data_IF_943572523375
#
_entry.id   IF_943572523375
#
_cell.length_a   1.000
_cell.length_b   1.000
_cell.length_c   1.000
_cell.angle_alpha   90.00
_cell.angle_beta   90.00
_cell.angle_gamma   90.00
#
_symmetry.space_group_name_H-M   'P 1'
#
loop_
_entity.id
_entity.type
_entity.pdbx_description
1 polymer ?
#
# COMPACT_ATOMS: atom_id res chain seq x y z
N UNK A 1 25.76 -3.05 -36.60
CA UNK A 1 24.13 -3.79 -36.05
C UNK A 1 25.02 -5.30 -35.96
N UNK A 2 25.84 -6.17 -36.73
CA UNK A 2 26.86 -7.23 -35.77
C UNK A 2 28.23 -6.84 -35.29
N UNK A 3 28.32 -5.83 -35.46
CA UNK A 3 29.90 -5.42 -34.50
C UNK A 3 29.71 -4.46 -33.66
N UNK A 4 28.20 -3.81 -33.29
CA UNK A 4 27.46 -3.85 -31.93
C UNK A 4 27.12 -4.75 -31.24
N UNK A 5 27.00 -5.66 -31.59
CA UNK A 5 26.58 -6.96 -30.97
C UNK A 5 27.36 -7.80 -30.18
N UNK A 6 28.58 -7.37 -30.70
CA UNK A 6 30.03 -8.34 -30.48
C UNK A 6 30.59 -9.81 -31.32
N UNK A 7 29.66 -9.79 -32.39
CA UNK A 7 29.61 -10.86 -32.94
C UNK A 7 30.40 -10.79 -33.96
N UNK A 8 32.15 -11.06 -33.31
CA UNK A 8 33.97 -11.04 -33.88
C UNK A 8 33.53 -12.26 -35.19
N UNK A 9 33.62 -11.66 -36.41
CA UNK A 9 34.27 -12.88 -37.41
C UNK A 9 35.72 -12.84 -38.15
N UNK A 10 36.49 -11.54 -36.99
CA UNK A 10 38.17 -11.86 -37.45
C UNK A 10 38.71 -12.85 -37.06
N UNK A 11 37.59 -13.80 -35.79
CA UNK A 11 38.67 -14.70 -35.36
C UNK A 11 38.44 -16.21 -35.94
N UNK A 12 36.95 -15.84 -37.02
CA UNK A 12 36.81 -17.11 -38.31
C UNK A 12 37.64 -16.87 -39.20
N UNK A 13 37.70 -18.21 -40.13
CA UNK A 13 38.08 -18.38 -41.65
C UNK A 13 37.39 -17.56 -42.39
N UNK A 14 37.74 -16.86 -43.44
CA UNK A 14 37.15 -16.53 -44.52
C UNK A 14 36.08 -17.09 -45.02
N UNK A 15 35.90 -18.61 -44.79
CA UNK A 15 34.91 -19.73 -45.28
C UNK A 15 34.28 -19.77 -44.63
N UNK A 16 33.83 -19.53 -42.92
CA UNK A 16 32.97 -19.89 -42.09
C UNK A 16 31.55 -19.86 -42.07
N UNK A 17 30.78 -21.02 -42.17
CA UNK A 17 29.21 -20.75 -42.14
C UNK A 17 28.79 -21.16 -40.93
N UNK A 18 27.29 -20.12 -40.85
CA UNK A 18 26.60 -20.25 -39.55
C UNK A 18 25.86 -22.02 -39.81
N UNK A 19 26.18 -23.16 -38.29
CA UNK A 19 25.44 -24.04 -38.64
C UNK A 19 23.99 -23.64 -38.48
N UNK A 20 23.47 -24.47 -39.39
CA UNK A 20 21.88 -24.80 -38.89
C UNK A 20 21.43 -26.09 -38.92
N UNK A 21 20.96 -26.55 -37.39
CA UNK A 21 20.37 -27.87 -37.03
C UNK A 21 18.61 -27.70 -37.10
N UNK A 22 17.92 -28.45 -37.66
CA UNK A 22 16.29 -28.67 -37.73
C UNK A 22 15.72 -27.41 -38.44
N UNK A 23 16.07 -26.69 -39.25
CA UNK A 23 16.02 -25.15 -39.81
C UNK A 23 16.19 -24.40 -39.22
N UNK A 24 16.77 -24.13 -38.34
CA UNK A 24 17.14 -23.26 -37.22
C UNK A 24 18.49 -22.82 -37.11
N UNK A 25 19.16 -21.64 -37.68
CA UNK A 25 20.41 -21.21 -37.16
C UNK A 25 20.64 -21.55 -35.19
N UNK A 26 21.63 -22.17 -35.64
CA UNK A 26 22.75 -22.61 -33.96
C UNK A 26 23.20 -21.56 -33.59
N UNK A 27 22.37 -20.52 -32.54
CA UNK A 27 23.44 -19.69 -32.03
C UNK A 27 22.71 -19.31 -30.39
N UNK A 28 23.62 -18.79 -29.62
CA UNK A 28 23.50 -18.22 -28.37
C UNK A 28 23.33 -16.85 -28.44
N UNK A 29 22.54 -16.32 -27.17
CA UNK A 29 22.71 -14.90 -26.66
C UNK A 29 23.55 -14.56 -25.80
N UNK A 30 25.29 -13.79 -25.88
CA UNK A 30 26.01 -13.47 -24.67
C UNK A 30 24.97 -12.35 -24.37
N UNK A 31 24.49 -11.88 -23.49
CA UNK A 31 24.49 -10.68 -22.30
C UNK A 31 25.37 -9.84 -21.61
N UNK A 32 26.26 -8.83 -21.99
CA UNK A 32 26.70 -7.79 -21.08
C UNK A 32 26.23 -7.19 -20.24
N UNK A 33 26.31 -6.79 -19.17
CA UNK A 33 25.50 -6.27 -18.11
C UNK A 33 26.65 -4.66 -17.85
N UNK A 34 26.09 -3.61 -18.03
CA UNK A 34 27.48 -2.85 -17.47
C UNK A 34 27.15 -1.67 -16.71
N UNK A 35 27.38 -1.07 -15.63
CA UNK A 35 26.75 -0.49 -14.79
C UNK A 35 27.60 1.22 -14.77
N UNK A 36 26.51 2.12 -15.12
CA UNK A 36 27.03 3.28 -15.35
C UNK A 36 26.69 3.77 -13.90
N UNK A 37 27.79 5.11 -13.39
CA UNK A 37 27.31 5.73 -12.21
C UNK A 37 25.88 6.31 -12.17
N UNK A 38 25.41 6.09 -11.16
CA UNK A 38 24.44 7.15 -10.82
C UNK A 38 24.81 8.39 -10.41
N UNK A 39 24.27 9.65 -11.14
CA UNK A 39 24.95 11.13 -10.18
C UNK A 39 23.62 12.08 -10.49
N UNK A 40 23.17 13.07 -9.47
CA UNK A 40 22.60 13.56 -8.79
C UNK A 40 23.43 15.25 -8.52
N UNK A 41 22.78 16.11 -9.96
CA UNK A 41 23.57 17.37 -9.96
C UNK A 41 22.52 18.52 -9.77
N UNK A 42 22.99 19.70 -9.38
CA UNK A 42 22.10 20.64 -8.98
C UNK A 42 22.98 21.85 -10.14
N UNK A 43 21.39 22.67 -10.76
CA UNK A 43 21.66 23.79 -11.31
C UNK A 43 20.89 24.56 -10.98
N UNK A 44 22.24 26.04 -10.83
CA UNK A 44 22.32 27.25 -9.91
C UNK A 44 21.75 28.26 -11.27
N UNK A 45 20.69 29.15 -11.03
CA UNK A 45 20.36 29.97 -11.90
C UNK A 45 20.12 31.35 -10.49
N UNK A 46 21.29 32.44 -11.82
CA UNK A 46 21.51 33.89 -11.00
C UNK A 46 20.43 34.82 -11.52
N UNK A 47 19.31 34.84 -10.90
CA UNK A 47 18.18 36.03 -11.17
C UNK A 47 18.24 37.74 -10.56
N UNK A 48 18.77 38.60 -12.19
CA UNK A 48 18.51 39.58 -11.84
C UNK A 48 17.28 40.49 -11.76
N UNK A 49 17.61 41.26 -10.97
CA UNK A 49 16.34 42.41 -10.99
C UNK A 49 17.12 43.78 -11.84
N UNK A 50 15.99 44.32 -12.50
CA UNK A 50 15.89 45.58 -13.29
C UNK A 50 15.21 47.17 -13.00
N UNK A 51 16.14 47.79 -13.28
CA UNK A 51 14.93 49.05 -13.60
C UNK A 51 14.18 48.74 -14.52
N UNK A 52 12.69 49.45 -14.38
CA UNK A 52 11.32 49.07 -15.49
C UNK A 52 11.30 50.43 -15.71
N UNK A 53 11.60 51.29 -16.80
CA UNK A 53 11.21 52.51 -16.63
C UNK A 53 9.44 52.90 -16.41
N UNK A 54 9.10 53.72 -15.52
CA UNK A 54 7.00 54.10 -14.96
C UNK A 54 7.03 52.93 -14.18
N UNK A 55 7.61 52.11 -13.97
CA UNK A 55 7.39 50.80 -13.06
C UNK A 55 8.12 50.50 -11.78
N UNK A 56 7.55 49.58 -10.89
CA UNK A 56 8.96 49.53 -9.61
C UNK A 56 9.55 48.29 -10.09
N UNK A 57 10.83 47.80 -10.06
CA UNK A 57 11.65 47.27 -10.26
C UNK A 57 11.35 45.85 -10.26
N UNK A 58 11.55 44.99 -11.70
CA UNK A 58 11.13 43.67 -11.72
C UNK A 58 12.60 42.92 -11.77
N UNK A 59 11.82 41.34 -11.31
CA UNK A 59 13.09 40.17 -11.33
C UNK A 59 12.57 39.95 -12.84
N UNK A 60 13.81 38.91 -13.27
CA UNK A 60 14.08 38.10 -14.22
C UNK A 60 13.04 36.54 -13.91
N UNK A 61 12.47 35.85 -15.08
CA UNK A 61 11.76 34.54 -14.86
C UNK A 61 12.82 33.89 -13.69
N UNK A 62 11.63 33.29 -12.60
CA UNK A 62 12.05 31.99 -12.24
C UNK A 62 12.32 31.32 -13.03
N UNK A 63 12.85 30.14 -12.71
CA UNK A 63 13.02 28.81 -13.37
C UNK A 63 11.39 28.36 -12.70
N UNK A 64 10.71 27.64 -13.17
CA UNK A 64 9.70 26.23 -12.84
C UNK A 64 9.93 25.78 -11.75
N UNK A 65 9.29 25.20 -10.52
CA UNK A 65 9.15 24.61 -9.73
C UNK A 65 8.12 23.84 -9.19
N UNK A 66 8.21 22.65 -8.47
CA UNK A 66 7.28 22.20 -8.59
C UNK A 66 6.12 23.02 -7.19
N UNK A 67 6.86 23.45 -5.81
CA UNK A 67 6.14 24.49 -5.18
C UNK A 67 7.57 25.43 -5.14
N UNK A 68 6.97 26.53 -4.91
CA UNK A 68 7.98 27.72 -4.56
C UNK A 68 8.38 27.59 -3.63
N UNK A 69 9.95 28.22 -3.96
CA UNK A 69 10.54 28.00 -3.16
C UNK A 69 11.21 27.03 -2.57
N UNK A 70 11.01 25.44 -3.26
CA UNK A 70 11.73 24.05 -2.69
C UNK A 70 12.11 23.88 -4.40
N UNK A 71 13.69 23.78 -3.79
CA UNK A 71 14.24 23.69 -5.21
C UNK A 71 14.17 21.91 -5.67
N UNK A 72 13.67 20.88 -5.46
CA UNK A 72 13.18 19.49 -5.89
C UNK A 72 12.95 19.61 -6.76
N UNK A 73 13.56 19.24 -8.13
CA UNK A 73 12.65 18.36 -9.07
C UNK A 73 12.24 17.50 -9.10
N UNK A 74 11.33 16.60 -10.39
CA UNK A 74 10.59 15.54 -10.36
C UNK A 74 11.38 14.24 -10.21
N UNK A 75 12.18 14.34 -10.85
CA UNK A 75 13.39 13.32 -11.15
C UNK A 75 14.07 12.76 -9.92
N UNK A 76 14.88 13.99 -9.01
CA UNK A 76 15.09 14.00 -7.81
C UNK A 76 14.10 13.38 -6.76
N UNK A 77 13.08 13.87 -6.89
CA UNK A 77 11.55 13.61 -6.04
C UNK A 77 11.82 12.07 -6.14
N UNK A 78 11.64 11.12 -7.56
CA UNK A 78 11.68 9.88 -8.02
C UNK A 78 12.28 9.22 -7.36
N UNK A 79 13.93 9.50 -7.14
CA UNK A 79 14.97 8.85 -6.55
C UNK A 79 15.06 8.69 -5.17
N UNK A 80 14.29 9.81 -4.23
CA UNK A 80 14.34 9.65 -2.84
C UNK A 80 13.12 8.96 -2.21
N UNK A 81 12.37 9.41 -3.13
CA UNK A 81 10.66 8.96 -3.06
C UNK A 81 10.75 7.03 -2.75
N UNK A 82 11.13 6.89 -4.41
CA UNK A 82 11.22 5.63 -4.86
C UNK A 82 12.15 4.55 -3.60
N UNK A 83 13.83 4.85 -3.40
CA UNK A 83 14.44 4.55 -2.39
C UNK A 83 13.67 4.49 -1.01
N UNK A 84 13.11 5.17 -0.24
CA UNK A 84 12.30 5.41 0.49
C UNK A 84 11.24 4.52 1.04
N UNK A 85 10.19 4.28 -0.17
CA UNK A 85 9.21 3.63 0.03
C UNK A 85 9.40 2.22 0.11
N UNK A 86 9.67 2.22 -1.59
CA UNK A 86 9.78 0.87 -2.13
C UNK A 86 11.00 -0.01 -1.69
N UNK A 87 12.33 0.65 -1.85
CA UNK A 87 13.17 0.08 -1.28
C UNK A 87 13.77 0.16 0.59
N UNK A 88 12.63 0.73 1.32
CA UNK A 88 12.65 1.03 2.53
C UNK A 88 14.06 1.84 3.11
N UNK A 89 15.07 2.59 2.21
CA UNK A 89 16.29 3.06 2.64
C UNK A 89 15.76 4.41 3.96
N UNK A 90 16.85 4.20 4.74
CA UNK A 90 16.57 5.00 5.64
C UNK A 90 17.32 6.48 5.65
N UNK A 91 17.06 7.55 6.10
CA UNK A 91 17.10 9.18 5.80
C UNK A 91 19.06 9.08 5.50
N UNK A 92 19.76 8.39 6.42
CA UNK A 92 21.29 8.28 6.71
C UNK A 92 21.77 7.99 5.66
N UNK A 93 21.13 6.32 5.33
CA UNK A 93 21.72 6.03 4.14
C UNK A 93 21.34 6.84 2.68
N UNK A 94 20.25 7.70 2.77
CA UNK A 94 20.38 8.39 1.15
C UNK A 94 21.02 9.22 1.36
N UNK A 95 21.52 10.05 2.60
CA UNK A 95 21.98 11.33 2.99
C UNK A 95 23.82 10.57 2.55
N UNK A 96 24.02 9.14 2.66
CA UNK A 96 25.47 8.91 2.60
C UNK A 96 25.77 8.78 0.92
N UNK A 97 24.64 8.06 -0.19
CA UNK A 97 24.37 8.33 -1.24
C UNK A 97 24.08 9.43 -1.97
N UNK A 98 23.54 10.36 -1.69
CA UNK A 98 23.74 11.55 -1.60
C UNK A 98 24.93 12.34 -1.85
N UNK A 99 25.62 12.30 -1.32
CA UNK A 99 27.19 12.66 -0.74
C UNK A 99 28.13 11.84 -1.83
N UNK A 100 27.86 10.44 -2.11
CA UNK A 100 28.80 9.68 -3.05
C UNK A 100 28.42 10.44 -4.36
N UNK A 101 27.21 10.74 -4.67
CA UNK A 101 26.40 11.51 -6.06
C UNK A 101 27.22 12.55 -6.33
N UNK A 102 27.97 13.56 -4.94
CA UNK A 102 28.36 14.88 -4.93
C UNK A 102 27.60 15.76 -4.77
N UNK A 103 26.57 15.53 -4.19
CA UNK A 103 25.77 16.53 -3.28
C UNK A 103 25.81 16.08 -1.76
N UNK A 104 26.36 17.45 -1.14
CA UNK A 104 26.01 17.51 0.24
C UNK A 104 24.93 18.54 0.68
N UNK A 105 24.54 17.70 1.79
CA UNK A 105 23.04 18.72 2.15
C UNK A 105 22.73 18.39 3.45
N UNK A 106 22.53 18.75 4.19
CA UNK A 106 22.48 18.76 5.93
C UNK A 106 21.45 17.98 5.52
N UNK A 107 20.60 16.83 6.37
CA UNK A 107 19.53 16.66 6.72
C UNK A 107 18.23 16.93 6.82
N UNK A 108 18.34 18.01 8.11
CA UNK A 108 17.43 18.64 7.99
C UNK A 108 16.64 19.81 6.58
N UNK A 109 17.55 19.89 6.00
CA UNK A 109 17.12 20.70 4.63
C UNK A 109 16.36 19.96 3.85
N UNK A 110 17.57 18.61 3.48
CA UNK A 110 16.42 17.76 2.75
C UNK A 110 15.18 17.31 2.80
N UNK A 111 14.95 16.86 5.00
CA UNK A 111 13.79 16.42 5.03
C UNK A 111 12.93 17.55 5.01
N UNK A 112 13.30 19.07 5.33
CA UNK A 112 12.01 19.82 5.00
C UNK A 112 11.72 19.43 3.59
N UNK A 113 12.72 19.72 2.92
CA UNK A 113 12.05 19.82 1.15
C UNK A 113 11.40 18.89 0.79
N UNK A 114 11.19 17.27 0.86
CA UNK A 114 10.73 16.07 1.04
C UNK A 114 9.26 16.50 2.09
N UNK A 115 9.20 16.68 3.27
CA UNK A 115 7.80 16.91 3.79
C UNK A 115 6.91 17.52 3.08
N UNK A 116 7.29 18.88 2.37
CA UNK A 116 6.46 19.63 1.51
C UNK A 116 6.33 19.05 0.30
N UNK A 117 7.10 18.22 -0.08
CA UNK A 117 6.62 17.36 -1.34
C UNK A 117 5.66 16.17 -0.89
N UNK A 118 5.62 15.98 0.10
CA UNK A 118 4.92 14.38 0.53
C UNK A 118 3.76 15.34 0.59
N UNK A 119 3.78 16.59 2.01
CA UNK A 119 2.33 17.32 1.51
C UNK A 119 1.65 17.50 1.06
N UNK A 120 2.10 18.47 -0.18
CA UNK A 120 2.09 18.89 -1.39
C UNK A 120 0.91 17.67 -1.86
N UNK A 121 1.79 16.35 -2.46
CA UNK A 121 1.15 15.02 -2.89
C UNK A 121 -0.37 14.49 -1.92
N UNK A 122 -0.28 14.84 -0.87
CA UNK A 122 -1.04 14.05 -0.25
C UNK A 122 -2.71 14.95 0.10
N UNK A 123 -2.16 16.46 0.29
CA UNK A 123 -3.14 17.55 0.19
C UNK A 123 -4.15 17.54 -1.52
N UNK A 124 -3.04 17.20 -2.38
CA UNK A 124 -4.30 17.03 -4.07
C UNK A 124 -4.89 15.52 -3.66
N UNK A 125 -3.98 14.53 -3.80
CA UNK A 125 -4.61 13.10 -4.52
C UNK A 125 -5.13 12.68 -3.11
N UNK A 126 -5.05 12.89 -2.11
CA UNK A 126 -5.53 12.13 -0.80
C UNK A 126 -7.19 12.15 -0.54
N UNK A 127 -7.39 13.77 -0.99
CA UNK A 127 -9.04 13.46 -1.35
C UNK A 127 -9.74 12.81 -2.31
N UNK A 128 -9.22 12.81 -3.17
CA UNK A 128 -9.72 12.33 -4.39
C UNK A 128 -9.57 10.66 -4.48
N UNK A 129 -8.61 9.94 -3.28
CA UNK A 129 -8.43 8.58 -3.31
C UNK A 129 -9.37 8.09 -2.02
N UNK A 130 -10.03 9.14 -1.78
CA UNK A 130 -10.82 8.84 -0.23
C UNK A 130 -12.08 8.88 -0.93
N UNK A 131 -12.14 9.63 -1.65
CA UNK A 131 -13.78 9.82 -2.55
C UNK A 131 -13.96 8.70 -3.49
N UNK A 132 -12.99 7.93 -4.25
CA UNK A 132 -12.84 7.08 -4.69
C UNK A 132 -13.31 5.84 -4.37
N UNK A 133 -12.27 5.47 -2.94
CA UNK A 133 -12.59 4.16 -1.99
C UNK A 133 -13.86 4.07 -1.65
N UNK A 134 -14.50 5.09 -1.18
CA UNK A 134 -16.23 5.76 -0.71
C UNK A 134 -16.87 5.10 -1.44
N UNK A 135 -16.80 4.83 -2.92
CA UNK A 135 -17.79 4.85 -4.03
C UNK A 135 -17.76 3.40 -3.78
N UNK A 136 -16.97 2.67 -3.78
CA UNK A 136 -16.64 1.30 -3.59
C UNK A 136 -17.90 0.44 -2.51
N UNK A 137 -18.41 -0.93 -3.25
CA UNK A 137 -19.49 -1.42 -2.45
C UNK A 137 -18.18 -2.45 -0.79
N UNK A 138 -17.32 -2.67 -0.93
CA UNK A 138 -16.72 -3.70 -0.13
C UNK A 138 -15.52 -3.23 -0.31
N UNK A 139 -14.83 -2.88 1.02
CA UNK A 139 -13.39 -2.92 1.42
C UNK A 139 -13.04 -3.91 2.46
N UNK A 140 -11.59 -4.39 2.51
CA UNK A 140 -11.32 -4.52 4.14
C UNK A 140 -10.40 -4.00 4.28
N UNK A 141 -10.50 -3.87 5.87
CA UNK A 141 -9.87 -3.15 6.70
C UNK A 141 -9.02 -3.65 8.06
N UNK A 142 -7.94 -3.15 7.88
CA UNK A 142 -7.08 -3.66 9.18
C UNK A 142 -6.38 -2.17 10.00
N UNK A 143 -5.29 -2.48 10.63
CA UNK A 143 -4.98 -1.17 11.45
C UNK A 143 -3.01 -1.75 12.07
N UNK A 144 -2.48 -0.75 11.38
CA UNK A 144 -0.83 -1.33 11.75
C UNK A 144 -0.40 0.25 12.51
N UNK A 145 0.17 -0.71 14.09
CA UNK A 145 1.12 0.24 14.64
C UNK A 145 2.44 1.36 13.76
N UNK A 146 2.48 2.58 14.10
CA UNK A 146 3.58 3.10 14.03
C UNK A 146 4.11 4.16 15.02
N UNK A 147 5.31 4.18 15.69
CA UNK A 147 6.14 4.65 16.40
C UNK A 147 6.03 6.48 16.12
N UNK A 148 5.82 7.21 16.90
CA UNK A 148 6.12 8.42 17.11
C UNK A 148 6.78 9.13 17.78
N UNK A 149 7.24 10.11 17.64
CA UNK A 149 7.60 10.97 18.89
C UNK A 149 6.47 12.34 19.46
N UNK A 150 6.79 12.55 20.23
CA UNK A 150 5.94 13.30 21.34
C UNK A 150 6.02 14.23 21.05
N UNK A 151 5.91 15.30 20.99
CA UNK A 151 6.14 17.30 21.00
C UNK A 151 5.05 17.47 22.23
N UNK A 152 4.65 16.81 22.86
CA UNK A 152 3.72 17.51 24.10
C UNK A 152 4.51 17.11 24.79
N UNK A 153 5.54 16.00 25.52
CA UNK A 153 6.22 16.20 26.79
C UNK A 153 7.28 17.13 26.46
N UNK A 154 6.68 18.42 27.08
CA UNK A 154 8.00 19.44 27.26
C UNK A 154 9.00 19.47 28.64
N UNK A 155 8.76 17.86 28.61
CA UNK A 155 10.45 17.09 30.24
C UNK A 155 11.23 16.26 29.05
N UNK A 156 10.59 15.04 28.68
CA UNK A 156 11.04 14.61 27.42
C UNK A 156 10.93 14.45 26.36
N UNK A 157 11.77 14.92 25.70
CA UNK A 157 12.41 15.79 24.06
C UNK A 157 11.83 13.90 23.50
N UNK A 158 12.36 12.81 24.02
CA UNK A 158 12.65 11.55 23.42
C UNK A 158 11.48 10.63 23.96
N UNK A 159 10.62 11.15 24.25
CA UNK A 159 9.33 10.52 24.37
C UNK A 159 8.97 9.91 23.16
N UNK A 160 8.07 9.11 22.82
CA UNK A 160 7.50 8.02 21.21
C UNK A 160 6.44 7.15 22.25
N UNK A 161 5.49 7.57 21.31
CA UNK A 161 4.07 6.97 21.30
C UNK A 161 3.95 5.72 20.36
N UNK A 162 3.36 4.53 20.54
CA UNK A 162 2.66 3.81 19.44
C UNK A 162 1.88 4.83 19.30
N UNK A 163 1.35 4.98 18.15
CA UNK A 163 0.09 5.41 17.46
C UNK A 163 -0.30 4.34 16.16
N UNK A 164 -1.44 4.82 15.53
CA UNK A 164 -2.22 3.66 14.82
C UNK A 164 -2.25 4.62 13.46
N UNK A 165 -1.83 3.66 12.64
CA UNK A 165 -2.74 3.98 10.80
C UNK A 165 -3.75 2.96 10.58
N UNK A 166 -4.28 3.44 10.14
CA UNK A 166 -5.76 3.10 9.55
C UNK A 166 -5.65 2.39 7.97
N UNK A 167 -6.16 1.56 7.83
CA UNK A 167 -6.45 1.56 6.41
C UNK A 167 -7.47 0.30 5.66
N UNK A 168 -7.83 1.21 4.69
CA UNK A 168 -9.08 0.20 3.78
C UNK A 168 -8.51 -0.22 2.65
N UNK A 169 -8.77 -1.15 2.15
CA UNK A 169 -8.39 -1.94 0.33
C UNK A 169 -9.68 -2.23 -0.32
N UNK A 170 -9.68 -1.61 -1.25
CA UNK A 170 -10.90 -2.25 -2.47
C UNK A 170 -10.10 -2.77 -3.44
N UNK A 171 -10.60 -3.83 -3.93
CA UNK A 171 -9.86 -4.75 -4.78
C UNK A 171 -10.63 -4.14 -6.31
N UNK A 172 -12.07 -3.93 -5.98
CA UNK A 172 -12.68 -3.15 -7.02
C UNK A 172 -12.52 -1.86 -7.27
N UNK A 173 -11.88 -1.23 -6.76
CA UNK A 173 -10.68 0.35 -7.22
C UNK A 173 -9.78 -0.03 -7.35
N UNK A 174 -8.67 -1.27 -6.86
CA UNK A 174 -7.31 -1.36 -6.97
C UNK A 174 -6.92 -0.53 -6.25
N UNK A 175 -7.13 0.13 -5.09
CA UNK A 175 -6.61 1.40 -4.51
C UNK A 175 -6.72 1.15 -3.02
N UNK A 176 -5.66 1.21 -2.47
CA UNK A 176 -5.28 1.17 -0.46
C UNK A 176 -4.87 3.01 -0.49
N UNK A 177 -6.45 3.22 0.66
CA UNK A 177 -6.13 4.10 1.50
C UNK A 177 -5.56 3.75 2.78
N UNK A 178 -4.45 4.61 3.53
CA UNK A 178 -4.20 4.51 4.31
C UNK A 178 -4.21 5.97 5.59
N UNK A 179 -5.31 6.14 6.70
CA UNK A 179 -5.43 7.23 7.42
C UNK A 179 -4.45 6.98 8.74
N UNK A 180 -4.21 8.80 8.69
CA UNK A 180 -3.93 8.73 10.20
C UNK A 180 -4.28 10.12 10.81
N UNK A 181 -4.65 9.56 12.04
CA UNK A 181 -5.75 11.16 12.33
C UNK A 181 -4.65 11.30 14.19
N UNK A 182 -3.71 12.13 13.85
CA UNK A 182 -2.89 12.36 15.31
C UNK A 182 -2.68 10.47 15.97
N UNK A 183 -2.81 9.52 15.07
CA UNK A 183 -2.02 8.31 15.88
C UNK A 183 -3.32 7.27 16.84
N UNK A 184 -4.74 8.37 16.76
CA UNK A 184 -6.17 7.42 17.41
C UNK A 184 -6.29 6.24 16.71
N UNK A 185 -6.64 5.31 17.84
CA UNK A 185 -7.23 4.17 17.25
C UNK A 185 -8.95 4.16 17.79
N UNK A 186 -8.92 5.58 17.51
CA UNK A 186 -10.52 5.87 17.73
C UNK A 186 -11.17 4.96 16.96
N UNK A 187 -12.71 3.86 17.02
CA UNK A 187 -13.56 4.06 15.63
C UNK A 187 -13.56 5.27 14.84
N UNK A 188 -14.22 6.19 15.71
CA UNK A 188 -14.41 7.75 14.59
C UNK A 188 -13.41 8.06 13.60
N UNK A 189 -12.02 7.28 13.81
CA UNK A 189 -10.86 7.55 12.39
C UNK A 189 -11.48 7.13 11.36
N UNK A 190 -12.24 5.83 10.88
CA UNK A 190 -12.11 4.72 10.33
C UNK A 190 -14.08 4.95 9.43
N UNK A 191 -14.89 5.64 10.35
CA UNK A 191 -16.08 6.06 10.47
C UNK A 191 -16.07 7.21 9.91
N UNK A 192 -16.14 8.08 10.30
CA UNK A 192 -15.82 9.65 9.68
C UNK A 192 -15.08 9.44 8.20
N UNK A 193 -14.08 8.97 7.96
CA UNK A 193 -12.85 9.03 7.08
C UNK A 193 -13.63 8.11 5.52
N UNK A 194 -14.38 6.73 6.10
CA UNK A 194 -13.74 5.00 4.65
C UNK A 194 -15.42 5.49 4.89
N UNK A 195 -16.35 5.30 5.89
CA UNK A 195 -17.15 4.54 6.04
C UNK A 195 -18.71 5.36 6.06
N UNK A 196 -18.97 6.57 7.04
CA UNK A 196 -19.95 7.43 7.07
C UNK A 196 -20.19 8.12 5.88
N UNK A 197 -21.94 8.18 5.14
CA UNK A 197 -21.50 9.00 3.87
C UNK A 197 -21.07 8.05 2.27
N UNK A 198 -20.73 7.20 2.56
CA UNK A 198 -19.79 6.39 1.23
C UNK A 198 -21.08 5.30 0.70
N UNK A 199 -20.62 4.50 -0.03
CA UNK A 199 -21.46 3.62 -0.76
C UNK A 199 -21.14 1.95 -0.24
N UNK A 200 -20.01 1.83 0.90
CA UNK A 200 -19.27 0.71 1.71
C UNK A 200 -20.79 0.40 2.13
N UNK A 201 -20.74 -1.34 1.68
CA UNK A 201 -21.99 -1.83 3.02
C UNK A 201 -21.35 -3.16 3.20
N UNK A 202 -20.55 -3.86 2.76
CA UNK A 202 -19.77 -4.72 3.38
C UNK A 202 -18.44 -4.50 3.70
N UNK A 203 -17.32 -4.81 4.68
CA UNK A 203 -16.10 -4.80 4.99
C UNK A 203 -15.94 -6.41 6.12
N UNK A 204 -14.59 -6.66 5.36
CA UNK A 204 -13.69 -7.64 5.93
C UNK A 204 -13.02 -6.75 7.15
N UNK A 205 -12.65 -7.15 8.38
CA UNK A 205 -12.10 -7.00 9.35
C UNK A 205 -11.75 -8.31 10.38
N UNK A 206 -10.76 -8.22 11.26
CA UNK A 206 -10.53 -8.17 12.51
C UNK A 206 -11.48 -7.97 13.66
N UNK A 207 -11.50 -8.74 14.40
CA UNK A 207 -12.47 -8.61 15.87
C UNK A 207 -11.88 -7.52 16.70
N UNK A 208 -11.38 -6.77 16.64
CA UNK A 208 -10.94 -5.33 17.27
C UNK A 208 -12.80 -4.27 17.04
N UNK A 209 -13.22 -3.92 18.79
CA UNK A 209 -13.36 -3.83 19.21
C UNK A 209 -14.13 -1.99 18.49
N UNK A 210 -13.47 -1.49 18.19
CA UNK A 210 -13.65 -0.66 16.78
C UNK A 210 -14.84 -0.89 15.78
N UNK A 211 -14.09 -2.27 15.35
CA UNK A 211 -15.16 -2.50 14.36
C UNK A 211 -16.22 -2.77 14.11
N UNK A 212 -16.63 -3.49 15.35
CA UNK A 212 -18.39 -3.68 16.05
C UNK A 212 -18.89 -2.55 16.53
N UNK A 213 -18.02 -1.84 17.01
CA UNK A 213 -18.21 0.03 16.71
C UNK A 213 -18.97 0.94 15.39
N UNK A 214 -18.43 0.55 15.07
CA UNK A 214 -18.58 0.91 13.63
C UNK A 214 -20.05 -0.01 12.73
N UNK A 215 -19.99 -0.92 12.84
CA UNK A 215 -20.71 -2.16 12.46
C UNK A 215 -22.32 -1.36 12.86
N UNK A 216 -22.33 -0.72 14.49
CA UNK A 216 -23.19 -0.80 15.03
C UNK A 216 -23.82 0.89 14.74
N UNK A 217 -23.16 1.56 14.74
CA UNK A 217 -22.84 3.36 14.69
C UNK A 217 -23.57 3.69 12.93
N UNK A 218 -23.63 2.72 12.12
CA UNK A 218 -23.97 3.11 10.69
C UNK A 218 -25.07 1.53 10.68
N UNK A 219 -25.42 1.43 11.26
CA UNK A 219 -26.07 0.04 11.32
C UNK A 219 -28.02 0.87 10.12
N UNK A 220 -27.89 1.62 9.94
CA UNK A 220 -29.05 2.30 9.26
C UNK A 220 -28.42 2.54 7.60
N UNK A 221 -27.17 2.47 7.77
CA UNK A 221 -26.60 2.21 6.18
C UNK A 221 -26.69 1.11 5.85
N UNK A 222 -26.94 0.26 6.28
CA UNK A 222 -26.85 -1.38 6.25
C UNK A 222 -25.74 -1.84 6.20
N UNK A 223 -24.32 -1.29 7.09
CA UNK A 223 -23.32 -1.40 6.66
C UNK A 223 -22.98 -3.00 7.66
N UNK A 224 -22.89 -3.78 6.94
CA UNK A 224 -22.09 -5.25 8.19
C UNK A 224 -20.65 -5.70 7.95
N UNK A 225 -20.17 -6.06 8.13
CA UNK A 225 -18.89 -6.12 8.94
C UNK A 225 -18.69 -7.90 8.96
N UNK A 226 -17.62 -9.22 7.61
CA UNK A 226 -17.51 -10.06 8.28
C UNK A 226 -15.98 -10.45 8.50
N UNK A 227 -15.91 -10.92 9.72
CA UNK A 227 -15.32 -11.48 10.53
C UNK A 227 -13.61 -12.66 9.66
N UNK A 228 -12.77 -11.78 9.40
CA UNK A 228 -11.81 -12.35 9.27
C UNK A 228 -11.68 -14.00 9.48
N UNK A 229 -11.45 -15.26 9.04
CA UNK A 229 -11.57 -16.37 9.38
C UNK A 229 -10.23 -17.15 9.52
N UNK A 230 -9.34 -16.25 8.78
CA UNK A 230 -7.69 -16.92 9.07
C UNK A 230 -7.25 -16.46 10.33
N UNK A 231 -7.73 -14.96 11.27
CA UNK A 231 -7.43 -14.88 12.40
C UNK A 231 -8.35 -15.59 13.18
N UNK A 232 -8.82 -16.36 13.13
CA UNK A 232 -9.99 -17.40 13.57
C UNK A 232 -8.84 -18.65 14.03
N UNK A 233 -8.41 -18.79 12.45
CA UNK A 233 -7.96 -20.28 11.94
C UNK A 233 -6.46 -20.49 13.52
N UNK A 234 -5.66 -19.13 13.29
CA UNK A 234 -4.52 -19.08 13.77
C UNK A 234 -4.66 -19.15 15.12
N UNK A 235 -6.10 -18.49 15.87
CA UNK A 235 -6.15 -18.97 17.67
C UNK A 235 -6.18 -20.50 17.52
N UNK A 236 -6.63 -21.45 17.04
CA UNK A 236 -7.07 -22.85 17.03
C UNK A 236 -5.71 -23.46 16.33
N UNK A 237 -5.08 -23.05 15.69
CA UNK A 237 -3.28 -23.34 15.12
C UNK A 237 -2.65 -23.07 16.60
N UNK A 238 -2.86 -21.92 17.32
CA UNK A 238 -2.27 -21.91 18.51
C UNK A 238 -2.35 -22.82 19.68
N UNK A 239 -3.87 -22.80 19.90
CA UNK A 239 -4.51 -23.96 20.67
C UNK A 239 -4.21 -25.31 20.66
N UNK A 240 -3.60 -25.70 19.28
CA UNK A 240 -3.68 -27.14 19.02
C UNK A 240 -2.21 -27.77 19.25
N UNK A 241 -1.14 -26.53 19.94
CA UNK A 241 0.12 -26.72 21.10
C UNK A 241 -0.17 -27.22 21.99
N UNK A 242 -1.37 -27.09 22.17
CA UNK A 242 -1.68 -27.81 24.08
C UNK A 242 -2.52 -28.15 23.79
N UNK A 243 -3.93 -28.57 22.76
CA UNK A 243 -5.11 -29.45 22.84
C UNK A 243 -5.02 -29.87 21.35
N UNK A 244 -4.43 -31.26 21.04
CA UNK A 244 -4.69 -32.10 20.03
C UNK A 244 -5.84 -32.25 19.20
N UNK A 245 -7.29 -32.05 20.45
CA UNK A 245 -8.65 -32.37 19.71
C UNK A 245 -8.91 -31.28 18.84
N UNK A 246 -9.03 -29.78 18.59
CA UNK A 246 -9.25 -29.28 18.36
C UNK A 246 -8.15 -29.44 17.19
N UNK A 247 -7.42 -30.62 16.17
CA UNK A 247 -7.31 -30.75 14.58
C UNK A 247 -8.37 -30.42 13.73
N UNK A 248 -9.68 -31.15 14.36
CA UNK A 248 -10.98 -31.60 13.49
C UNK A 248 -11.53 -29.70 12.98
N UNK A 249 -11.46 -28.99 13.55
CA UNK A 249 -11.98 -27.62 13.85
C UNK A 249 -11.05 -26.70 12.63
N UNK A 250 -9.75 -26.95 12.53
CA UNK A 250 -8.29 -26.40 11.84
C UNK A 250 -8.44 -27.00 10.31
N UNK A 251 -8.89 -28.24 10.05
CA UNK A 251 -9.18 -29.08 9.19
C UNK A 251 -10.78 -28.62 8.16
N UNK A 252 -11.53 -28.38 9.23
CA UNK A 252 -12.50 -27.58 8.65
C UNK A 252 -12.53 -26.30 8.01
N UNK A 253 -11.74 -25.58 8.60
CA UNK A 253 -11.33 -24.26 8.07
C UNK A 253 -10.48 -23.96 6.83
N UNK A 254 -10.06 -24.99 6.99
CA UNK A 254 -8.69 -25.20 5.81
C UNK A 254 -9.74 -25.62 4.38
N UNK A 255 -10.62 -26.91 4.69
CA UNK A 255 -11.27 -27.32 3.53
C UNK A 255 -12.09 -25.51 3.39
N UNK A 256 -13.06 -25.03 4.05
CA UNK A 256 -13.24 -23.35 3.48
C UNK A 256 -12.37 -22.40 2.71
N UNK A 257 -11.39 -22.68 3.46
CA UNK A 257 -9.84 -21.76 2.34
C UNK A 257 -9.86 -22.42 0.91
N UNK A 258 -9.72 -23.97 0.69
CA UNK A 258 -9.74 -24.77 -0.26
C UNK A 258 -10.87 -24.36 -1.18
N UNK A 259 -12.48 -24.36 -0.81
CA UNK A 259 -13.52 -24.06 -1.85
C UNK A 259 -13.32 -22.46 -2.21
N UNK A 260 -12.79 -21.64 -1.18
CA UNK A 260 -12.81 -20.35 -1.65
C UNK A 260 -11.37 -19.99 -3.04
N UNK A 261 -10.63 -21.05 -2.71
CA UNK A 261 -9.74 -21.22 -3.94
C UNK A 261 -10.16 -21.79 -4.89
N UNK A 262 -11.09 -23.16 -4.67
CA UNK A 262 -11.63 -23.28 -5.75
C UNK A 262 -12.45 -22.82 -6.65
N UNK A 263 -13.05 -21.73 -6.04
CA UNK A 263 -13.92 -20.92 -6.88
C UNK A 263 -13.30 -19.10 -7.56
N UNK A 264 -11.87 -19.35 -6.94
CA UNK A 264 -11.32 -18.57 -7.92
C UNK A 264 -10.33 -19.16 -8.76
N UNK A 265 -10.33 -20.25 -8.90
CA UNK A 265 -10.02 -20.72 -10.21
C UNK A 265 -10.82 -21.04 -11.17
N UNK A 266 -12.29 -21.29 -10.93
CA UNK A 266 -12.95 -21.51 -11.95
C UNK A 266 -13.40 -19.88 -12.28
N UNK A 267 -13.07 -18.83 -11.79
CA UNK A 267 -13.68 -17.37 -11.88
C UNK A 267 -14.82 -17.50 -11.92
N UNK A 268 -15.43 -17.64 -11.19
CA UNK A 268 -16.59 -17.42 -10.55
C UNK A 268 -16.90 -15.70 -10.12
N UNK A 269 -18.27 -15.59 -10.71
CA UNK A 269 -18.56 -14.19 -10.83
C UNK A 269 -19.78 -14.03 -9.38
N UNK A 270 -19.54 -13.04 -8.29
CA UNK A 270 -20.24 -12.87 -7.26
C UNK A 270 -21.18 -13.62 -7.15
N UNK A 271 -21.94 -13.71 -8.22
CA UNK A 271 -23.31 -14.86 -7.99
C UNK A 271 -23.11 -16.01 -7.87
N UNK A 272 -21.89 -16.84 -8.73
CA UNK A 272 -21.72 -18.01 -9.07
C UNK A 272 -21.04 -18.26 -7.16
N UNK A 273 -19.91 -17.43 -7.22
CA UNK A 273 -19.34 -17.74 -6.00
C UNK A 273 -19.88 -18.08 -4.60
N UNK A 274 -21.30 -16.98 -4.50
CA UNK A 274 -22.22 -17.51 -3.23
C UNK A 274 -23.02 -18.41 -3.66
N UNK A 275 -23.55 -18.84 -4.72
CA UNK A 275 -23.92 -20.31 -4.57
C UNK A 275 -23.52 -21.82 -4.28
N UNK A 276 -22.41 -21.29 -5.25
CA UNK A 276 -21.02 -22.43 -4.72
C UNK A 276 -20.76 -22.23 -3.35
N UNK A 277 -20.63 -21.34 -2.23
CA UNK A 277 -20.49 -21.30 -1.03
C UNK A 277 -21.46 -22.06 -0.07
N UNK A 278 -22.97 -21.71 -0.91
CA UNK A 278 -24.23 -21.90 -0.20
C UNK A 278 -24.05 -23.42 -0.27
N UNK A 279 -23.81 -24.11 -1.49
CA UNK A 279 -23.76 -25.54 -1.68
C UNK A 279 -22.49 -26.34 -0.81
N UNK A 280 -22.05 -25.66 -0.79
CA UNK A 280 -20.03 -26.65 -0.62
C UNK A 280 -20.14 -25.92 1.52
N UNK A 281 -19.86 -24.20 1.59
CA UNK A 281 -19.38 -23.71 2.60
C UNK A 281 -20.46 -24.19 3.81
N UNK A 282 -21.70 -23.23 3.55
CA UNK A 282 -22.66 -23.36 4.70
C UNK A 282 -22.96 -24.40 5.53
N UNK A 283 -23.21 -25.57 5.04
CA UNK A 283 -22.88 -27.11 5.84
C UNK A 283 -21.42 -27.56 6.37
N UNK A 284 -20.72 -27.14 6.35
CA UNK A 284 -18.97 -27.17 6.81
C UNK A 284 -19.20 -26.12 8.26
N UNK A 285 -19.94 -24.63 7.58
CA UNK A 285 -19.71 -23.72 8.70
C UNK A 285 -21.05 -23.91 9.73
N UNK A 286 -22.10 -24.61 9.65
CA UNK A 286 -23.11 -25.14 10.62
C UNK A 286 -22.33 -26.43 11.54
N UNK A 287 -21.70 -27.06 10.66
CA UNK A 287 -21.41 -28.36 12.04
C UNK A 287 -20.51 -27.75 12.63
N UNK A 288 -19.70 -26.69 11.99
CA UNK A 288 -18.47 -25.68 13.04
C UNK A 288 -19.41 -24.94 14.53
N UNK A 289 -19.78 -24.61 14.16
CA UNK A 289 -20.54 -23.83 14.80
C UNK A 289 -21.52 -24.62 15.88
N UNK A 290 -21.88 -25.73 15.49
CA UNK A 290 -22.34 -26.82 16.49
C UNK A 290 -21.29 -26.78 17.02
N UNK A 291 -20.45 -27.75 16.77
CA UNK A 291 -18.82 -28.04 17.31
C UNK A 291 -18.56 -27.66 18.27
N UNK A 292 -18.36 -26.17 18.03
CA UNK A 292 -18.06 -25.06 18.77
C UNK A 292 -18.77 -25.02 20.24
N UNK A 293 -20.20 -24.46 20.32
CA UNK A 293 -20.83 -24.83 20.91
C UNK A 293 -20.70 -25.74 22.05
N UNK A 294 -20.65 -26.60 21.72
CA UNK A 294 -20.47 -28.17 22.47
C UNK A 294 -18.85 -28.13 23.10
N UNK A 295 -17.93 -27.35 22.86
CA UNK A 295 -16.50 -27.70 23.03
C UNK A 295 -16.71 -25.96 24.26
N UNK A 296 -18.10 -25.44 23.99
CA UNK A 296 -17.91 -24.05 24.91
C UNK A 296 -18.38 -24.39 26.42
N UNK A 297 -19.03 -25.76 26.25
CA UNK A 297 -19.73 -26.55 27.63
C UNK A 297 -18.93 -26.94 28.14
N UNK A 298 -17.68 -27.78 27.43
CA UNK A 298 -17.37 -28.90 27.89
C UNK A 298 -15.66 -28.39 28.66
N UNK A 299 -15.64 -28.78 30.27
CA UNK A 299 -14.89 -28.17 31.02
C UNK A 299 -13.57 -28.71 30.59
N UNK A 300 -13.60 -29.99 30.16
CA UNK A 300 -12.29 -30.90 29.99
C UNK A 300 -11.32 -29.79 29.22
N UNK A 301 -11.57 -28.62 28.42
CA UNK A 301 -11.19 -27.98 27.01
C UNK A 301 -10.40 -27.02 27.91
N UNK A 302 -8.95 -26.86 27.91
CA UNK A 302 -8.11 -25.43 28.53
C UNK A 302 -8.29 -24.37 28.20
N UNK A 303 -7.98 -22.82 28.64
CA UNK A 303 -8.04 -21.89 28.56
C UNK A 303 -7.54 -21.55 27.21
N UNK A 304 -6.68 -21.82 26.15
CA UNK A 304 -6.36 -21.49 24.91
C UNK A 304 -7.37 -21.95 23.74
N UNK A 305 -7.94 -23.03 23.95
CA UNK A 305 -9.42 -23.68 23.53
C UNK A 305 -10.45 -23.03 23.69
N UNK A 306 -10.71 -22.42 25.00
CA UNK A 306 -11.85 -21.68 25.32
C UNK A 306 -11.73 -20.35 24.40
N UNK A 307 -10.41 -19.33 24.45
CA UNK A 307 -10.65 -18.71 23.87
C UNK A 307 -10.40 -18.97 22.22
N UNK A 308 -10.34 -19.69 21.61
CA UNK A 308 -10.51 -19.67 20.37
C UNK A 308 -11.69 -19.76 19.93
N UNK A 309 -12.42 -20.96 20.63
CA UNK A 309 -14.12 -20.96 20.10
C UNK A 309 -14.73 -19.73 21.01
N UNK A 310 -14.57 -19.12 21.94
CA UNK A 310 -15.07 -17.65 22.40
C UNK A 310 -14.93 -16.90 21.02
N UNK A 311 -14.06 -16.65 20.37
CA UNK A 311 -13.48 -15.52 19.30
C UNK A 311 -14.59 -16.08 18.61
N UNK A 312 -14.95 -17.11 18.04
CA UNK A 312 -15.48 -17.35 16.71
C UNK A 312 -17.03 -17.30 17.56
N UNK A 313 -17.64 -17.66 18.57
CA UNK A 313 -19.04 -18.26 18.99
C UNK A 313 -19.31 -16.15 19.70
N UNK A 314 -18.19 -15.73 19.98
CA UNK A 314 -19.05 -13.95 20.84
C UNK A 314 -19.52 -13.19 19.20
N UNK A 315 -19.31 -13.69 17.83
CA UNK A 315 -19.31 -13.02 16.99
C UNK A 315 -19.44 -13.87 15.67
N UNK A 316 -20.31 -14.78 15.81
CA UNK A 316 -21.12 -15.93 15.35
C UNK A 316 -21.80 -15.02 13.69
N UNK A 317 -22.59 -14.26 14.17
CA UNK A 317 -23.06 -13.38 12.72
C UNK A 317 -22.23 -13.05 11.74
N UNK A 318 -21.00 -12.03 12.34
CA UNK A 318 -20.17 -12.12 11.20
C UNK A 318 -19.19 -12.52 10.81
N UNK A 319 -19.31 -14.22 11.49
CA UNK A 319 -18.10 -15.35 10.80
C UNK A 319 -19.11 -16.12 9.55
N UNK A 320 -20.64 -15.68 9.25
CA UNK A 320 -21.02 -16.07 8.56
C UNK A 320 -22.06 -15.26 7.27
N UNK A 321 -21.19 -13.73 7.42
CA UNK A 321 -21.97 -12.81 5.74
C UNK A 321 -20.89 -13.16 5.29
N UNK A 322 -19.95 -14.11 4.85
CA UNK A 322 -19.40 -14.48 3.95
C UNK A 322 -20.09 -15.28 2.91
N UNK A 323 -20.95 -16.51 3.66
CA UNK A 323 -21.80 -17.21 2.82
C UNK A 323 -22.77 -16.29 1.74
N UNK A 324 -23.28 -15.24 2.41
CA UNK A 324 -25.09 -14.32 1.60
C UNK A 324 -23.90 -13.14 0.64
N UNK A 325 -22.62 -13.13 0.60
CA UNK A 325 -22.00 -11.66 -0.47
C UNK A 325 -21.02 -12.70 -1.13
N UNK A 326 -20.92 -13.10 -2.34
CA UNK A 326 -19.72 -13.34 -3.25
C UNK A 326 -18.95 -12.66 -3.96
N UNK A 327 -19.05 -11.37 -3.28
CA UNK A 327 -18.44 -10.15 -3.07
C UNK A 327 -17.05 -10.03 -2.36
N UNK A 328 -17.15 -10.48 -1.03
CA UNK A 328 -16.48 -10.60 -0.38
C UNK A 328 -15.85 -11.61 0.54
N UNK A 329 -14.55 -11.37 0.89
CA UNK A 329 -13.44 -12.14 0.78
C UNK A 329 -13.87 -12.79 2.75
N UNK A 330 -13.29 -14.02 2.70
CA UNK A 330 -13.44 -14.69 3.83
C UNK A 330 -12.37 -14.06 5.11
N UNK A 331 -11.16 -13.28 4.18
CA UNK A 331 -10.32 -12.73 5.54
C UNK A 331 -9.53 -11.28 4.58
N UNK A 332 -9.33 -10.66 5.41
CA UNK A 332 -8.62 -9.97 5.43
C UNK A 332 -7.13 -9.38 5.03
N UNK A 333 -6.49 -10.68 4.71
CA UNK A 333 -4.97 -10.66 4.14
C UNK A 333 -4.63 -10.23 3.06
N UNK A 334 -5.21 -9.48 2.28
CA UNK A 334 -4.99 -8.37 1.74
C UNK A 334 -4.49 -7.07 1.70
N UNK A 335 -5.47 -6.35 2.69
CA UNK A 335 -5.09 -5.06 3.56
C UNK A 335 -4.06 -5.62 4.43
N UNK A 336 -3.98 -6.08 5.24
CA UNK A 336 -2.72 -6.09 6.04
C UNK A 336 -1.70 -6.82 5.44
N UNK A 337 -1.20 -7.26 4.02
CA UNK A 337 -0.04 -7.18 3.28
C UNK A 337 0.29 -5.94 3.04
N UNK A 338 -0.43 -4.93 2.86
CA UNK A 338 -0.10 -3.48 2.30
C UNK A 338 0.58 -2.84 3.33
N UNK A 339 0.51 -3.44 5.26
CA UNK A 339 1.27 -2.59 5.75
C UNK A 339 3.03 -3.62 5.88
N UNK A 340 2.88 -4.78 5.04
CA UNK A 340 4.27 -5.40 4.88
C UNK A 340 5.63 -4.22 4.45
N UNK A 341 5.39 -3.01 3.64
CA UNK A 341 6.29 -2.23 3.28
C UNK A 341 6.38 -1.33 3.96
N UNK A 342 5.24 -1.00 4.94
CA UNK A 342 5.20 -0.18 6.59
C UNK A 342 6.17 -0.74 7.39
N UNK A 343 5.98 -1.95 7.72
CA UNK A 343 6.82 -3.24 9.13
C UNK A 343 8.07 -2.90 8.22
N UNK A 344 8.54 -3.66 7.53
CA UNK A 344 10.01 -3.55 6.95
C UNK A 344 10.57 -2.01 7.28
N UNK A 345 10.01 -0.75 6.76
CA UNK A 345 9.94 0.64 7.20
C UNK A 345 10.50 0.76 8.60
N UNK A 346 9.74 0.46 9.30
CA UNK A 346 9.84 0.17 11.05
C UNK A 346 10.44 -0.42 11.49
N UNK A 347 11.43 -1.31 10.76
CA UNK A 347 12.44 -2.22 10.84
C UNK A 347 13.89 -1.36 10.20
N UNK A 348 13.85 -0.82 9.15
CA UNK A 348 15.17 0.28 8.74
C UNK A 348 15.46 1.88 9.45
N UNK A 349 14.46 2.48 9.79
CA UNK A 349 14.31 3.83 10.40
C UNK A 349 13.61 4.18 11.45
N UNK A 350 13.11 3.04 12.33
CA UNK A 350 12.56 3.02 13.63
C UNK A 350 11.28 3.97 14.52
N UNK A 351 11.33 5.12 13.95
CA UNK A 351 10.65 5.63 14.34
C UNK A 351 10.11 7.20 13.41
N UNK A 352 8.71 7.52 13.71
CA UNK A 352 8.56 9.03 13.06
C UNK A 352 8.90 10.37 13.41
N UNK A 353 9.31 11.41 13.12
CA UNK A 353 9.79 12.29 13.74
C UNK A 353 8.74 13.23 14.88
N UNK A 354 7.30 13.06 13.89
CA UNK A 354 6.17 14.25 14.00
C UNK A 354 4.59 13.84 13.46
N UNK A 355 4.19 13.72 13.69
CA UNK A 355 2.70 13.25 13.61
C UNK A 355 2.07 13.89 12.08
N UNK A 356 3.23 14.88 11.71
CA UNK A 356 2.97 15.46 10.50
C UNK A 356 3.65 14.26 9.17
N UNK A 357 4.72 13.89 10.15
CA UNK A 357 5.43 13.08 9.09
C UNK A 357 4.97 11.59 9.16
N UNK A 358 4.30 11.58 10.07
CA UNK A 358 3.43 10.03 9.97
C UNK A 358 2.13 9.61 8.89
N UNK A 359 1.44 10.86 9.22
CA UNK A 359 0.48 11.64 8.08
C UNK A 359 0.85 11.25 6.57
N UNK A 360 1.94 11.85 6.47
CA UNK A 360 2.85 12.13 5.28
C UNK A 360 3.22 10.54 4.53
N UNK A 361 3.77 9.86 5.90
CA UNK A 361 4.28 8.27 5.32
C UNK A 361 2.96 7.47 4.90
N UNK A 362 2.15 7.42 5.92
CA UNK A 362 0.71 6.90 5.79
C UNK A 362 0.71 6.91 4.38
N UNK A 363 -0.01 8.41 3.92
CA UNK A 363 -0.12 8.81 2.59
C UNK A 363 0.44 8.04 1.32
N UNK A 364 1.61 8.44 1.51
CA UNK A 364 2.97 7.82 0.46
C UNK A 364 2.96 6.44 0.68
N UNK A 365 2.60 5.46 1.65
CA UNK A 365 2.05 4.28 0.88
C UNK A 365 1.12 3.57 0.67
N UNK A 366 0.06 4.66 0.74
CA UNK A 366 -1.24 4.24 -0.06
C UNK A 366 -1.06 4.52 -1.45
N UNK A 367 -0.28 5.35 -1.75
CA UNK A 367 0.04 5.39 -3.05
C UNK A 367 1.10 4.35 -3.48
N UNK A 368 2.12 4.16 -3.00
CA UNK A 368 2.82 3.08 -3.09
C UNK A 368 2.54 1.66 -3.07
N UNK A 369 1.35 1.51 -2.54
CA UNK A 369 0.38 0.04 -2.37
C UNK A 369 -0.50 0.41 -3.51
N UNK A 370 -1.18 1.15 -4.23
CA UNK A 370 -2.15 1.30 -5.03
C UNK A 370 -1.30 1.63 -6.35
N UNK A 371 -0.05 1.93 -6.20
CA UNK A 371 0.57 1.86 -7.88
C UNK A 371 0.86 0.05 -7.93
N UNK A 372 1.00 -0.67 -6.86
CA UNK A 372 1.53 -2.45 -6.99
C UNK A 372 0.01 -2.67 -7.84
N UNK A 373 -1.42 -2.46 -7.20
CA UNK A 373 -2.38 -3.00 -7.33
C UNK A 373 -2.39 -2.84 -8.77
N UNK A 374 -2.18 -1.77 -9.47
CA UNK A 374 -2.29 -1.20 -10.94
C UNK A 374 -1.44 -2.10 -11.91
N UNK A 375 -0.19 -2.14 -11.44
CA UNK A 375 1.05 -2.82 -12.01
C UNK A 375 1.78 -1.44 -12.90
N UNK A 376 1.70 -0.35 -11.79
CA UNK A 376 2.57 0.94 -12.15
C UNK A 376 3.92 1.18 -11.40
N UNK A 377 5.07 0.95 -11.95
CA UNK A 377 5.96 1.74 -11.33
C UNK A 377 6.51 2.46 -10.41
N UNK A 378 6.37 2.85 -9.36
CA UNK A 378 6.13 3.76 -8.40
C UNK A 378 7.16 4.69 -8.60
N UNK A 379 8.39 4.14 -9.17
CA UNK A 379 9.62 5.80 -9.48
C UNK A 379 8.81 6.71 -10.59
N UNK A 380 8.65 5.78 -11.69
CA UNK A 380 7.71 6.77 -13.04
C UNK A 380 6.94 7.16 -12.65
N UNK A 381 5.55 6.72 -12.10
CA UNK A 381 4.68 7.61 -11.47
C UNK A 381 4.84 8.58 -10.85
N UNK A 382 5.27 8.95 -9.72
CA UNK A 382 6.46 10.17 -8.79
C UNK A 382 6.69 11.10 -9.70
N UNK A 383 7.74 10.86 -10.81
CA UNK A 383 8.16 11.73 -11.43
C UNK A 383 6.94 12.16 -12.40
N UNK A 384 6.21 11.39 -13.47
CA UNK A 384 5.13 11.44 -13.92
C UNK A 384 4.46 12.74 -13.57
N UNK A 385 3.77 12.20 -12.53
CA UNK A 385 2.52 13.25 -11.67
C UNK A 385 3.20 14.35 -11.54
N UNK A 386 4.88 14.41 -10.56
CA UNK A 386 4.70 15.74 -10.46
C UNK A 386 5.65 16.82 -11.37
N UNK A 387 5.78 16.05 -12.41
CA UNK A 387 5.78 17.11 -13.70
C UNK A 387 4.86 17.06 -14.14
N UNK A 388 3.47 16.74 -14.20
CA UNK A 388 2.60 17.46 -14.98
C UNK A 388 1.77 18.55 -13.62
N UNK A 389 1.87 18.50 -12.43
CA UNK A 389 1.56 19.12 -11.62
C UNK A 389 2.10 20.66 -11.58
N UNK A 390 3.92 20.19 -11.61
CA UNK A 390 4.93 21.73 -11.75
C UNK A 390 4.46 22.10 -13.33
N UNK A 391 3.53 21.21 -14.33
CA UNK A 391 2.88 22.03 -15.73
C UNK A 391 1.46 22.94 -15.23
N UNK A 392 1.10 22.75 -13.93
CA UNK A 392 -0.40 22.83 -13.38
C UNK A 392 -1.82 22.14 -14.10
N UNK A 393 -1.09 20.88 -13.80
CA UNK A 393 -2.40 19.82 -13.85
C UNK A 393 -3.52 19.83 -12.81
N UNK A 394 -4.95 20.46 -12.47
CA UNK A 394 -5.28 20.11 -11.86
C UNK A 394 -6.48 18.64 -11.47
N UNK A 395 -6.54 17.96 -12.97
CA UNK A 395 -7.14 16.69 -12.65
C UNK A 395 -6.73 15.72 -11.63
N UNK A 396 -6.72 15.59 -10.24
CA UNK A 396 -6.00 14.99 -9.39
C UNK A 396 -6.97 13.72 -9.63
N UNK A 397 -7.99 13.13 -9.82
CA UNK A 397 -8.89 12.13 -9.72
C UNK A 397 -8.04 11.43 -11.51
N UNK A 398 -7.16 11.91 -12.00
CA UNK A 398 -6.78 11.22 -13.23
C UNK A 398 -5.44 10.91 -12.63
N UNK A 399 -4.58 11.35 -11.55
CA UNK A 399 -3.96 10.91 -11.08
C UNK A 399 -3.34 10.34 -10.34
N UNK A 400 -4.43 9.91 -9.53
CA UNK A 400 -4.64 8.78 -8.76
C UNK A 400 -4.04 7.06 -9.46
N UNK A 401 -3.72 6.11 -8.91
CA UNK A 401 -3.09 5.09 -9.15
C UNK A 401 -4.02 4.10 -10.52
N UNK A 402 -5.57 3.89 -9.82
CA UNK A 402 -6.46 2.97 -10.42
C UNK A 402 -6.53 3.89 -11.79
N UNK A 403 -6.81 5.48 -11.86
CA UNK A 403 -7.39 6.30 -12.95
C UNK A 403 -5.81 6.70 -13.91
N UNK A 404 -4.45 6.52 -13.37
CA UNK A 404 -3.45 6.64 -13.87
C UNK A 404 -3.26 6.06 -15.59
N UNK A 405 -3.13 7.00 -16.60
CA UNK A 405 -2.68 6.79 -17.77
C UNK A 405 -1.16 7.41 -17.92
N UNK A 406 -0.06 6.45 -18.12
CA UNK A 406 0.85 6.33 -18.57
C UNK A 406 1.00 7.19 -19.67
N UNK A 407 0.53 7.05 -20.62
CA UNK A 407 0.91 7.36 -22.00
C UNK A 407 0.49 9.11 -22.04
N UNK A 408 -0.51 9.21 -21.24
CA UNK A 408 -0.74 10.86 -21.24
C UNK A 408 0.47 11.45 -20.95
N UNK A 409 1.56 11.62 -21.52
CA UNK A 409 2.87 12.01 -21.47
C UNK A 409 2.68 13.48 -21.74
N UNK A 410 3.27 14.27 -21.14
CA UNK A 410 3.45 15.63 -21.30
C UNK A 410 4.68 15.66 -22.58
N UNK A 411 4.68 16.24 -23.66
CA UNK A 411 5.66 16.79 -24.48
C UNK A 411 6.67 17.58 -23.97
N UNK A 412 7.44 16.97 -23.20
CA UNK A 412 8.69 17.16 -22.86
C UNK A 412 9.13 18.42 -23.90
N UNK A 413 9.11 19.45 -24.41
CA UNK A 413 9.37 20.19 -24.87
C UNK A 413 10.83 20.62 -24.25
N UNK A 414 12.30 19.99 -24.80
CA UNK A 414 13.19 20.10 -24.49
C UNK A 414 13.86 21.49 -24.30
N UNK A 415 14.05 22.40 -23.18
CA UNK A 415 14.01 23.24 -22.74
C UNK A 415 15.96 23.44 -23.00
#
# INVERSE_FOLDING_TARGET
VLKSFGIDKSDLPENAKVIIRKGKKDMWVVRLFFYQKQEVYCKEYKIARFNVPGSDPQSSKYPQSIIKGNPLMPSFCRFYLESKFAYHLSENRLLDMLSQMGMKVAQSTLNGWMQQIMTYLRERLGPVMLERIRQCVYTQNDESRIVVRSRESKEDKFKYNVEYIHAALSMEAKLCVMEYKEGSRSHSVQEDAIFKDSCIRVFTADRAVLYETIEKDLEEMGLVRTACWFHARHRFVDAYISDHRVRVIILMMNYLFQIERESKIRKHTAKQRRRFRLKYSASIVGKLMKLLKKIKLDSSYGAMVQRAVNYVLDDEKAFKVFLQDGRVEMHNNAVERMFRHLAMGRRNWMHTGSHLGAENIAFMFSLFESCKLNDINFGDYIEDILTRLMEGEQDFMSLIPCNYNSNKKVNVKAA
#
